data_IF_443905184049
#
_entry.id   IF_443905184049
#
_cell.length_a   1.000
_cell.length_b   1.000
_cell.length_c   1.000
_cell.angle_alpha   90.00
_cell.angle_beta   90.00
_cell.angle_gamma   90.00
#
_symmetry.space_group_name_H-M   'P 1'
#
loop_
_entity.id
_entity.type
_entity.pdbx_description
1 polymer ?
#
# COMPACT_ATOMS: atom_id res chain seq x y z
N UNK A 1 0.17 -44.39 -51.21
CA UNK A 1 -0.94 -43.09 -50.19
C UNK A 1 -0.84 -43.44 -48.96
N UNK A 2 0.07 -42.90 -47.93
CA UNK A 2 -0.33 -42.64 -46.55
C UNK A 2 -0.75 -41.38 -46.28
N UNK A 3 -1.76 -40.75 -45.72
CA UNK A 3 -1.72 -39.06 -45.42
C UNK A 3 -1.47 -39.24 -44.03
N UNK A 4 -0.40 -38.20 -43.73
CA UNK A 4 0.22 -37.59 -42.45
C UNK A 4 -1.33 -36.60 -41.93
N UNK A 5 -1.27 -37.43 -40.95
CA UNK A 5 -2.90 -36.34 -40.02
C UNK A 5 -1.83 -35.52 -39.63
N UNK A 6 -1.98 -34.39 -39.69
CA UNK A 6 -1.33 -32.99 -38.80
C UNK A 6 -2.18 -32.81 -37.83
N UNK A 7 -1.51 -32.73 -36.42
CA UNK A 7 -2.07 -32.79 -35.04
C UNK A 7 -1.78 -30.80 -34.95
N UNK A 8 -2.96 -30.51 -35.56
CA UNK A 8 -3.08 -28.83 -35.28
C UNK A 8 -3.70 -28.50 -33.85
N UNK A 9 -4.31 -29.71 -33.46
CA UNK A 9 -5.54 -29.24 -31.83
C UNK A 9 -4.60 -29.27 -30.96
N UNK A 10 -3.29 -30.01 -30.77
CA UNK A 10 -2.35 -29.69 -29.29
C UNK A 10 -1.76 -28.34 -29.65
N UNK A 11 -1.53 -27.85 -30.76
CA UNK A 11 -0.70 -26.59 -30.93
C UNK A 11 -1.55 -25.09 -30.42
N UNK A 12 -2.93 -25.19 -30.49
CA UNK A 12 -3.89 -24.38 -29.85
C UNK A 12 -4.63 -24.63 -28.64
N UNK A 13 -4.28 -25.57 -28.09
CA UNK A 13 -3.74 -25.93 -26.34
C UNK A 13 -3.08 -25.27 -25.45
N UNK A 14 -1.89 -25.03 -26.29
CA UNK A 14 -0.70 -24.72 -25.54
C UNK A 14 -0.76 -23.15 -25.41
N UNK A 15 -1.18 -22.47 -26.67
CA UNK A 15 -1.36 -20.96 -26.49
C UNK A 15 -2.36 -20.19 -25.61
N UNK A 16 -3.31 -20.91 -25.81
CA UNK A 16 -4.55 -20.62 -24.64
C UNK A 16 -4.23 -20.76 -23.34
N UNK A 17 -3.12 -21.48 -23.20
CA UNK A 17 -3.10 -21.95 -21.58
C UNK A 17 -1.75 -21.07 -21.38
N UNK A 18 -0.92 -20.18 -22.20
CA UNK A 18 0.10 -19.40 -22.07
C UNK A 18 -0.86 -18.36 -21.79
N UNK A 19 -1.45 -17.75 -22.61
CA UNK A 19 -2.38 -16.53 -22.03
C UNK A 19 -3.08 -16.22 -20.74
N UNK A 20 -3.10 -17.24 -20.32
CA UNK A 20 -3.42 -16.98 -18.48
C UNK A 20 -2.93 -16.74 -17.75
N UNK A 21 -1.59 -16.95 -17.83
CA UNK A 21 -0.55 -16.82 -16.62
C UNK A 21 -0.41 -15.75 -17.03
N UNK A 22 -0.30 -14.64 -17.74
CA UNK A 22 0.07 -13.32 -17.81
C UNK A 22 -0.64 -12.19 -17.32
N UNK A 23 -1.88 -12.89 -17.14
CA UNK A 23 -3.15 -12.09 -15.83
C UNK A 23 -2.70 -11.95 -14.30
N UNK A 24 -1.82 -12.00 -13.66
CA UNK A 24 -1.23 -11.79 -12.67
C UNK A 24 -0.89 -10.40 -12.90
N UNK A 25 -2.16 -9.68 -12.48
CA UNK A 25 -2.01 -8.12 -12.31
C UNK A 25 -1.17 -7.72 -11.11
N UNK A 26 -0.69 -6.57 -10.67
CA UNK A 26 -0.14 -6.04 -9.94
C UNK A 26 -0.76 -6.08 -8.83
N UNK A 27 -0.99 -6.29 -7.54
CA UNK A 27 -1.78 -6.82 -6.50
C UNK A 27 -1.37 -5.17 -5.86
N UNK A 28 -1.94 -3.75 -6.73
CA UNK A 28 -2.17 -2.15 -6.33
C UNK A 28 -2.88 -2.32 -5.20
N UNK A 29 -2.95 -1.77 -3.95
CA UNK A 29 -3.44 -1.82 -2.90
C UNK A 29 -4.48 -0.45 -2.98
N UNK A 30 -6.00 -0.13 -4.19
CA UNK A 30 -6.30 1.47 -4.39
C UNK A 30 -6.83 1.87 -2.97
N UNK A 31 -5.71 2.26 -1.98
CA UNK A 31 -5.65 3.10 -0.78
C UNK A 31 -6.49 4.68 -1.26
N UNK A 32 -5.78 4.68 -2.09
CA UNK A 32 -5.94 6.62 -2.51
C UNK A 32 -7.00 6.65 -3.37
N UNK A 33 -7.09 5.77 -4.35
CA UNK A 33 -8.19 5.90 -5.67
C UNK A 33 -7.47 6.83 -7.08
N UNK A 34 -8.27 7.50 -7.52
CA UNK A 34 -7.79 8.60 -8.35
C UNK A 34 -7.00 9.81 -7.55
N UNK A 35 -7.33 10.10 -6.04
CA UNK A 35 -6.54 10.91 -5.25
C UNK A 35 -5.41 10.79 -5.46
N UNK A 36 -5.00 9.31 -5.14
CA UNK A 36 -2.95 9.75 -4.84
C UNK A 36 -2.16 10.92 -5.62
N UNK A 37 -2.94 11.47 -6.59
CA UNK A 37 -1.65 12.73 -6.96
C UNK A 37 -2.24 13.93 -6.45
N UNK A 38 -3.43 13.85 -5.86
CA UNK A 38 -3.81 15.50 -5.19
C UNK A 38 -3.56 15.33 -3.81
N UNK A 39 -2.35 14.47 -3.12
CA UNK A 39 -1.72 14.66 -2.11
C UNK A 39 -0.82 15.50 -1.97
N UNK A 40 -1.54 16.55 -0.99
CA UNK A 40 -0.09 17.67 -0.95
C UNK A 40 0.70 17.46 0.35
N UNK A 41 0.20 17.52 1.58
CA UNK A 41 0.73 17.06 2.70
C UNK A 41 0.50 16.22 3.60
N UNK A 42 0.74 15.49 4.58
CA UNK A 42 0.35 14.47 5.55
C UNK A 42 0.55 15.12 6.95
N UNK A 43 -0.68 15.07 7.50
CA UNK A 43 -0.50 15.81 8.98
C UNK A 43 0.02 14.39 9.78
N UNK A 44 0.87 14.40 10.82
CA UNK A 44 1.10 13.39 11.73
C UNK A 44 0.47 13.82 13.44
N UNK A 45 -0.75 12.81 13.18
CA UNK A 45 -1.33 13.11 15.10
C UNK A 45 -1.00 11.58 15.63
N UNK A 46 -0.79 11.77 16.95
CA UNK A 46 -0.67 11.13 17.76
C UNK A 46 -1.95 10.23 18.12
N UNK A 47 -1.84 8.77 17.78
CA UNK A 47 -3.14 7.80 17.77
C UNK A 47 -4.25 8.35 19.07
N UNK A 48 -4.03 8.08 20.23
CA UNK A 48 -4.53 8.32 21.14
C UNK A 48 -5.00 9.78 21.73
N UNK A 49 -4.47 10.79 21.26
CA UNK A 49 -4.92 12.00 21.92
C UNK A 49 -5.71 12.90 20.20
N UNK A 50 -5.22 12.37 19.28
CA UNK A 50 -5.48 13.76 18.04
C UNK A 50 -4.59 14.45 18.30
N UNK A 51 -3.87 14.65 18.55
CA UNK A 51 -2.41 16.36 19.06
C UNK A 51 -1.31 16.07 17.70
N UNK A 52 -1.57 17.26 17.14
CA UNK A 52 -0.95 17.55 15.84
C UNK A 52 0.62 17.66 16.70
N UNK A 53 1.01 16.41 15.63
CA UNK A 53 2.91 16.09 15.74
C UNK A 53 3.51 17.17 14.82
N UNK A 54 3.12 17.13 13.72
CA UNK A 54 3.92 17.46 12.22
C UNK A 54 2.90 17.63 11.40
N UNK A 55 3.72 18.50 10.36
CA UNK A 55 3.27 18.35 8.80
C UNK A 55 4.38 18.10 8.01
N UNK A 56 3.92 17.27 7.36
CA UNK A 56 4.83 17.15 6.20
C UNK A 56 4.19 17.22 4.96
N UNK A 57 5.15 18.30 4.41
CA UNK A 57 4.95 18.90 3.07
C UNK A 57 5.87 18.80 2.05
N UNK A 58 6.79 18.40 2.45
CA UNK A 58 7.95 18.08 1.28
C UNK A 58 7.44 16.51 0.01
N UNK A 59 6.78 17.14 -0.66
CA UNK A 59 6.56 17.04 -2.51
C UNK A 59 6.86 15.56 -2.51
N UNK A 60 8.38 15.52 -2.80
CA UNK A 60 8.94 14.23 -3.27
C UNK A 60 8.99 13.39 -2.03
N UNK A 61 9.19 13.50 -0.62
CA UNK A 61 8.55 12.82 0.07
C UNK A 61 7.39 12.13 0.03
N UNK A 62 6.00 13.00 0.22
CA UNK A 62 5.15 12.35 -0.11
C UNK A 62 4.61 11.45 -0.98
N UNK A 63 4.81 11.86 -2.67
CA UNK A 63 4.54 11.17 -3.97
C UNK A 63 5.57 9.95 -3.33
N UNK A 64 6.67 10.01 -3.06
CA UNK A 64 7.42 8.62 -3.06
C UNK A 64 6.76 8.11 -1.99
N UNK A 65 6.32 8.43 -0.85
CA UNK A 65 6.10 7.15 0.12
C UNK A 65 3.98 7.01 -0.32
N UNK A 66 3.48 7.41 -1.27
CA UNK A 66 1.75 7.23 -1.62
C UNK A 66 2.44 6.21 -2.60
N UNK A 67 3.27 6.51 -3.01
CA UNK A 67 3.59 5.52 -4.44
C UNK A 67 4.18 3.69 -3.61
N UNK A 68 4.47 4.00 -2.64
CA UNK A 68 5.27 2.71 -1.91
C UNK A 68 3.69 2.03 -1.46
N UNK A 69 2.75 3.15 -0.86
CA UNK A 69 1.83 2.34 -0.30
C UNK A 69 0.70 1.87 -1.28
N UNK A 70 0.49 2.32 -1.93
CA UNK A 70 -0.26 2.14 -3.45
C UNK A 70 0.49 0.59 -4.03
N UNK A 71 1.59 0.15 -4.17
CA UNK A 71 2.61 -0.90 -4.48
C UNK A 71 2.61 -2.12 -3.59
N UNK A 72 2.74 -1.50 -2.22
CA UNK A 72 2.82 -2.11 -1.17
C UNK A 72 2.19 -3.62 -1.19
N UNK A 73 2.91 -5.01 -0.73
CA UNK A 73 2.19 -6.09 -0.40
C UNK A 73 1.30 -5.63 0.98
N UNK A 74 0.62 -6.36 1.14
CA UNK A 74 -0.16 -6.26 2.39
C UNK A 74 -0.52 -7.85 3.13
N UNK A 75 -0.91 -7.36 4.43
CA UNK A 75 -1.19 -8.52 5.11
C UNK A 75 -2.37 -8.26 5.60
N UNK A 76 -3.51 -8.81 5.90
CA UNK A 76 -5.21 -9.09 6.58
C UNK A 76 -4.56 -9.24 8.41
N UNK A 77 -4.87 -8.38 9.18
CA UNK A 77 -4.95 -8.08 10.53
C UNK A 77 -6.25 -8.15 11.01
N UNK A 78 -7.66 -8.19 10.80
CA UNK A 78 -8.50 -8.50 11.02
C UNK A 78 -8.71 -9.46 12.03
N UNK A 79 -8.43 -10.93 12.50
CA UNK A 79 -8.79 -11.64 13.15
C UNK A 79 -7.30 -11.80 14.09
N UNK A 80 -6.59 -10.51 14.47
CA UNK A 80 -4.91 -10.22 15.37
C UNK A 80 -5.70 -9.73 16.18
N UNK A 81 -5.37 -10.10 17.30
CA UNK A 81 -4.49 -8.56 18.56
C UNK A 81 -3.50 -7.92 18.39
N UNK A 82 -3.52 -6.48 18.06
CA UNK A 82 -2.36 -6.13 17.86
C UNK A 82 -2.75 -4.95 18.39
N UNK A 83 -1.21 -4.30 18.90
CA UNK A 83 -1.39 -3.05 19.42
C UNK A 83 -1.86 -1.88 18.29
N UNK A 84 -2.71 -0.57 18.83
CA UNK A 84 -3.12 0.63 18.08
C UNK A 84 -1.35 1.14 17.60
N UNK A 85 -1.22 1.75 16.51
CA UNK A 85 -0.33 2.48 15.73
C UNK A 85 -0.01 3.86 16.61
N UNK A 86 1.50 3.75 16.91
CA UNK A 86 1.30 5.22 17.75
C UNK A 86 1.08 6.39 17.12
N UNK A 87 0.91 6.27 15.65
CA UNK A 87 0.67 7.84 15.03
C UNK A 87 -1.01 7.21 14.16
N UNK A 88 -1.57 8.69 13.80
CA UNK A 88 -2.25 8.42 12.74
C UNK A 88 -1.93 9.46 11.55
N UNK A 89 -1.65 8.95 10.58
CA UNK A 89 -1.19 10.02 9.38
C UNK A 89 -2.72 10.38 8.56
N UNK A 90 -3.24 11.86 8.50
CA UNK A 90 -3.40 12.55 7.19
C UNK A 90 -3.34 12.81 6.68
N UNK A 91 -3.64 12.14 5.13
CA UNK A 91 -2.88 12.58 3.81
C UNK A 91 -3.92 13.97 3.29
N UNK A 92 -3.49 14.56 2.78
CA UNK A 92 -4.51 16.11 2.39
C UNK A 92 -4.48 16.84 1.26
N UNK A 93 -5.40 17.01 0.22
CA UNK A 93 -5.04 17.61 -0.93
C UNK A 93 -4.82 19.23 -0.58
N UNK A 94 -4.72 19.70 -1.40
CA UNK A 94 -4.19 21.59 -1.44
C UNK A 94 -5.36 22.51 -0.54
N UNK A 95 -6.49 22.10 -0.26
CA UNK A 95 -7.45 22.41 0.38
C UNK A 95 -8.09 21.70 1.27
N UNK A 96 -6.87 21.18 2.34
CA UNK A 96 -6.77 20.77 3.37
C UNK A 96 -7.85 19.56 3.68
N UNK A 97 -8.58 18.91 2.38
CA UNK A 97 -9.40 18.13 2.74
C UNK A 97 -8.63 16.52 2.65
N UNK A 98 -9.48 15.41 3.92
CA UNK A 98 -8.57 14.54 4.25
C UNK A 98 -8.79 13.44 2.71
N UNK A 99 -8.03 13.20 2.40
CA UNK A 99 -8.11 12.09 1.02
C UNK A 99 -8.01 10.63 1.68
N UNK A 100 -6.96 9.97 2.61
CA UNK A 100 -6.98 8.84 3.55
C UNK A 100 -6.45 8.86 4.39
N UNK A 101 -6.56 8.07 5.60
CA UNK A 101 -6.22 7.97 6.86
C UNK A 101 -5.23 6.83 7.36
N UNK A 102 -4.16 6.31 7.33
CA UNK A 102 -3.34 5.45 7.39
C UNK A 102 -2.63 5.47 9.36
N UNK A 103 -2.78 4.35 9.72
CA UNK A 103 -1.96 4.35 10.88
C UNK A 103 -0.42 3.61 10.86
N UNK A 104 0.04 4.56 11.81
CA UNK A 104 1.68 4.23 11.57
C UNK A 104 2.64 4.09 12.81
N UNK A 105 3.31 2.83 12.83
CA UNK A 105 4.28 2.74 13.82
C UNK A 105 5.51 3.00 14.09
N UNK A 106 5.82 3.46 14.72
CA UNK A 106 7.31 4.16 15.21
C UNK A 106 8.88 3.00 15.19
N UNK A 107 8.19 1.53 15.09
CA UNK A 107 9.05 0.51 15.16
C UNK A 107 8.28 -0.79 13.80
N UNK A 108 8.86 -1.23 13.48
CA UNK A 108 8.37 -2.48 12.07
C UNK A 108 8.13 -3.12 13.11
N UNK A 109 6.75 -3.37 12.37
CA UNK A 109 6.10 -4.87 13.24
C UNK A 109 6.09 -5.67 12.08
N UNK A 110 5.58 -6.86 12.33
CA UNK A 110 5.54 -8.35 11.46
C UNK A 110 4.05 -8.58 11.82
N UNK A 111 3.18 -8.74 11.16
CA UNK A 111 1.55 -9.34 11.48
C UNK A 111 1.59 -10.00 9.71
N UNK A 112 2.57 -10.78 9.05
CA UNK A 112 2.48 -11.70 8.14
C UNK A 112 3.61 -10.95 6.37
N UNK A 113 3.39 -9.61 7.10
CA UNK A 113 4.89 -8.92 6.46
C UNK A 113 5.48 -7.83 7.34
N UNK A 114 6.48 -7.49 7.28
CA UNK A 114 7.16 -6.32 7.68
C UNK A 114 6.91 -5.38 7.32
N UNK A 115 6.71 -4.12 8.25
CA UNK A 115 6.50 -2.95 8.04
C UNK A 115 5.56 -1.98 8.91
N UNK A 116 5.69 -0.76 8.34
CA UNK A 116 4.98 0.26 9.48
C UNK A 116 3.98 1.08 9.59
N UNK A 117 3.00 0.38 8.78
CA UNK A 117 2.22 1.24 8.10
C UNK A 117 0.71 0.21 8.11
N UNK A 118 -0.12 0.92 8.46
CA UNK A 118 -1.80 -0.04 8.70
C UNK A 118 -2.76 0.87 8.18
N UNK A 119 -3.59 0.46 7.30
CA UNK A 119 -4.29 0.73 6.40
C UNK A 119 -5.50 -0.28 6.92
N UNK A 120 -6.40 0.46 7.53
CA UNK A 120 -7.47 -0.07 8.26
C UNK A 120 -7.31 -1.96 8.66
N UNK A 121 -7.84 -2.63 8.41
CA UNK A 121 -7.07 -4.09 9.07
C UNK A 121 -6.13 -4.48 7.68
N UNK A 122 -5.13 -3.60 7.38
CA UNK A 122 -4.04 -4.20 6.53
C UNK A 122 -2.50 -3.95 6.60
N UNK A 123 -2.17 -4.38 7.19
CA UNK A 123 -0.62 -4.06 7.47
C UNK A 123 -0.17 -4.18 5.93
N UNK A 124 1.03 -3.38 5.75
CA UNK A 124 1.41 -2.74 4.25
C UNK A 124 2.88 -3.10 4.39
N UNK A 125 3.55 -3.89 3.74
CA UNK A 125 5.26 -3.92 3.95
C UNK A 125 5.80 -2.61 3.20
N UNK A 126 5.48 -1.76 3.61
CA UNK A 126 6.50 -0.64 3.95
C UNK A 126 7.32 -0.51 4.66
N UNK A 127 8.51 0.12 5.20
CA UNK A 127 9.23 0.20 5.76
C UNK A 127 9.77 1.62 6.06
N UNK A 128 9.81 2.51 5.12
CA UNK A 128 10.05 4.26 4.97
C UNK A 128 9.58 4.61 6.19
N UNK A 129 10.75 5.02 6.98
CA UNK A 129 10.15 5.91 7.87
C UNK A 129 9.97 7.44 8.08
N UNK A 130 8.84 8.39 9.00
CA UNK A 130 8.45 8.85 8.82
C UNK A 130 9.57 10.22 9.36
N UNK A 131 10.12 11.78 8.82
CA UNK A 131 10.85 12.36 9.11
C UNK A 131 10.33 13.17 9.98
N UNK A 132 9.52 12.53 11.08
CA UNK A 132 9.54 13.17 12.86
C UNK A 132 10.55 13.13 13.89
N UNK A 133 10.97 14.05 14.38
CA UNK A 133 11.75 14.54 15.63
C UNK A 133 10.88 13.44 16.88
N UNK A 134 11.85 12.58 17.43
CA UNK A 134 11.59 12.07 18.55
C UNK A 134 11.68 12.41 19.61
N UNK A 135 10.81 13.04 20.63
CA UNK A 135 11.14 13.80 21.41
C UNK A 135 11.67 12.82 22.97
N UNK A 136 13.08 12.40 23.03
CA UNK A 136 13.70 11.36 24.13
C UNK A 136 12.97 11.88 25.27
#
# INVERSE_FOLDING_TARGET
MKCKTRNKTRQLLFITLLSLILLTGCQSNDLFGNEADNVASIEVRAYDSDELVTTITDASFTESLVQELESANSASTTNMDIPNPDYRLLFLDSDDMVIQAIGYYTEEKDYGVVGRYLASDLHLAVTTELPIEEEE
#
